data_IF_079400419451
#
_entry.id   IF_079400419451
#
_cell.length_a   1.000
_cell.length_b   1.000
_cell.length_c   1.000
_cell.angle_alpha   90.00
_cell.angle_beta   90.00
_cell.angle_gamma   90.00
#
_symmetry.space_group_name_H-M   'P 1'
#
loop_
_entity.id
_entity.type
_entity.pdbx_description
1 polymer ?
#
# COMPACT_ATOMS: atom_id res chain seq x y z
N UNK A 1 50.02 -27.41 67.39
CA UNK A 1 48.79 -26.86 66.12
C UNK A 1 49.50 -26.70 65.10
N UNK A 2 50.22 -28.34 64.51
CA UNK A 2 49.10 -28.64 63.18
C UNK A 2 48.91 -27.50 61.51
N UNK A 3 50.19 -27.08 60.99
CA UNK A 3 50.21 -27.67 59.60
C UNK A 3 49.38 -28.04 58.38
N UNK A 4 49.53 -27.03 57.41
CA UNK A 4 49.73 -27.53 55.91
C UNK A 4 49.72 -26.49 54.87
N UNK A 5 50.96 -26.19 54.13
CA UNK A 5 50.37 -25.56 52.82
C UNK A 5 49.27 -25.71 52.07
N UNK A 6 48.65 -25.05 51.03
CA UNK A 6 48.56 -25.88 49.52
C UNK A 6 48.04 -24.59 48.51
N UNK A 7 48.56 -24.67 47.59
CA UNK A 7 48.74 -23.46 46.06
C UNK A 7 47.42 -24.46 45.31
N UNK A 8 46.64 -23.83 44.79
CA UNK A 8 46.14 -24.01 43.54
C UNK A 8 45.30 -22.95 43.04
N UNK A 9 45.05 -22.84 41.57
CA UNK A 9 44.70 -21.62 40.57
C UNK A 9 43.54 -22.10 40.23
N UNK A 10 42.58 -21.02 39.78
CA UNK A 10 41.78 -21.22 38.55
C UNK A 10 41.05 -19.87 38.51
N UNK A 11 40.71 -19.03 38.32
CA UNK A 11 40.14 -19.75 36.30
C UNK A 11 39.79 -18.11 35.68
N UNK A 12 40.66 -17.93 34.39
CA UNK A 12 40.70 -16.94 33.18
C UNK A 12 38.60 -16.44 33.49
N UNK A 13 38.41 -15.02 33.43
CA UNK A 13 37.49 -15.23 33.02
C UNK A 13 37.02 -14.44 32.00
N UNK A 14 36.74 -15.99 31.17
CA UNK A 14 36.03 -15.73 29.81
C UNK A 14 34.99 -14.91 29.80
N UNK A 15 34.74 -14.04 29.20
CA UNK A 15 33.31 -13.34 29.03
C UNK A 15 32.62 -13.55 27.61
N UNK A 16 31.97 -14.75 28.49
CA UNK A 16 30.63 -15.35 26.80
C UNK A 16 30.41 -13.82 26.45
N UNK A 17 30.62 -13.40 25.48
CA UNK A 17 30.16 -12.63 24.45
C UNK A 17 28.84 -13.54 24.16
N UNK A 18 27.83 -12.89 24.38
CA UNK A 18 26.77 -13.37 24.02
C UNK A 18 26.68 -13.31 22.19
N UNK A 19 27.00 -14.50 21.68
CA UNK A 19 26.43 -14.29 20.02
C UNK A 19 25.13 -14.07 20.28
N UNK A 20 24.51 -12.85 19.83
CA UNK A 20 22.55 -12.70 19.49
C UNK A 20 22.88 -13.04 18.44
N UNK A 21 22.36 -14.20 18.06
CA UNK A 21 21.55 -14.86 17.48
C UNK A 21 20.80 -13.86 16.75
N UNK A 22 20.82 -13.57 15.78
CA UNK A 22 19.88 -13.03 14.92
C UNK A 22 18.69 -13.35 14.29
N UNK A 23 17.84 -13.57 15.52
CA UNK A 23 16.46 -14.08 15.35
C UNK A 23 16.32 -13.78 14.08
N UNK A 24 15.96 -15.28 13.08
CA UNK A 24 15.33 -15.67 12.43
C UNK A 24 14.50 -14.95 11.86
N UNK A 25 13.92 -14.03 10.85
CA UNK A 25 12.73 -13.43 10.69
C UNK A 25 11.95 -14.59 11.08
N UNK A 26 10.69 -14.46 11.18
CA UNK A 26 9.45 -15.59 11.74
C UNK A 26 8.77 -14.90 10.25
N UNK A 27 9.08 -16.05 9.19
CA UNK A 27 8.30 -15.88 7.89
C UNK A 27 6.44 -15.92 8.30
N UNK A 28 6.03 -15.13 8.68
CA UNK A 28 4.79 -15.21 8.80
C UNK A 28 3.87 -15.70 6.87
N UNK A 29 3.00 -17.29 7.38
CA UNK A 29 2.81 -17.33 6.14
C UNK A 29 1.54 -16.44 5.37
N UNK A 30 1.54 -16.29 3.91
CA UNK A 30 0.38 -15.51 3.99
C UNK A 30 -0.95 -16.04 4.07
N UNK A 31 -1.42 -14.88 4.43
CA UNK A 31 -3.41 -15.38 4.79
C UNK A 31 -4.01 -14.37 4.37
N UNK A 32 -5.08 -15.46 4.04
CA UNK A 32 -6.09 -14.61 2.91
C UNK A 32 -6.93 -13.78 4.08
N UNK A 33 -7.23 -12.91 3.41
CA UNK A 33 -8.72 -11.59 4.18
C UNK A 33 -9.47 -11.25 3.31
N UNK A 34 -10.74 -11.61 3.89
CA UNK A 34 -11.81 -11.49 3.18
C UNK A 34 -11.82 -9.96 2.41
N UNK A 35 -12.32 -9.68 1.66
CA UNK A 35 -12.74 -8.03 1.23
C UNK A 35 -14.03 -7.73 1.89
N UNK A 36 -14.36 -6.23 1.94
CA UNK A 36 -15.83 -6.08 2.63
C UNK A 36 -17.16 -7.18 1.44
N UNK A 37 -17.96 -7.06 2.17
CA UNK A 37 -19.06 -7.40 0.97
C UNK A 37 -19.87 -6.60 0.28
N UNK A 38 -19.92 -5.37 0.23
CA UNK A 38 -19.77 -4.43 -0.86
C UNK A 38 -19.43 -4.37 -2.18
N UNK A 39 -17.78 -5.18 -2.02
CA UNK A 39 -16.66 -5.63 -3.41
C UNK A 39 -17.30 -6.52 -3.92
N UNK A 40 -17.57 -6.78 -5.11
CA UNK A 40 -18.15 -7.56 -6.11
C UNK A 40 -16.95 -8.62 -6.03
N UNK A 41 -17.43 -10.12 -6.22
CA UNK A 41 -16.51 -10.92 -6.46
C UNK A 41 -15.50 -11.00 -7.72
N UNK A 42 -15.94 -10.29 -8.79
CA UNK A 42 -15.23 -10.18 -9.93
C UNK A 42 -14.55 -8.87 -9.81
N UNK A 43 -14.16 -8.52 -8.90
CA UNK A 43 -13.33 -7.33 -8.59
C UNK A 43 -12.04 -7.56 -8.94
N UNK A 44 -11.11 -6.92 -9.44
CA UNK A 44 -9.71 -6.83 -9.70
C UNK A 44 -8.99 -5.62 -8.73
N UNK A 45 -7.99 -6.04 -8.43
CA UNK A 45 -7.27 -4.89 -8.26
C UNK A 45 -5.40 -4.49 -8.91
N UNK A 46 -5.67 -3.32 -9.21
CA UNK A 46 -4.32 -3.18 -10.23
C UNK A 46 -2.81 -2.98 -9.34
N UNK A 47 -3.18 -2.04 -8.66
CA UNK A 47 -1.87 -1.50 -7.63
C UNK A 47 -2.36 -1.23 -6.10
N UNK A 48 -1.26 -1.72 -5.05
CA UNK A 48 -1.67 -1.44 -3.79
C UNK A 48 -0.14 -0.46 -3.40
N UNK A 49 -0.34 0.23 -2.19
CA UNK A 49 0.65 0.82 -1.62
C UNK A 49 0.43 0.92 -0.54
N UNK A 50 1.83 0.76 0.88
CA UNK A 50 1.73 0.93 1.74
C UNK A 50 2.96 2.05 2.48
N UNK A 51 2.51 2.64 3.51
CA UNK A 51 3.03 3.85 4.36
C UNK A 51 3.35 3.42 5.75
N UNK A 52 2.84 2.07 5.87
CA UNK A 52 2.81 1.56 7.57
C UNK A 52 2.09 0.48 7.61
N UNK A 53 2.00 -0.13 8.96
CA UNK A 53 1.10 -1.68 9.14
C UNK A 53 -0.46 -1.51 8.72
N UNK A 54 -0.93 0.40 8.94
CA UNK A 54 -2.09 0.51 9.50
C UNK A 54 -2.40 1.35 8.31
N UNK A 55 -1.54 1.46 6.95
CA UNK A 55 -1.96 2.55 6.27
C UNK A 55 -1.37 2.17 4.61
N UNK A 56 -2.18 1.28 4.43
CA UNK A 56 -2.01 0.54 3.01
C UNK A 56 -3.40 0.99 2.29
N UNK A 57 -3.07 1.16 0.78
CA UNK A 57 -4.30 1.19 0.07
C UNK A 57 -4.11 0.70 -1.36
N UNK A 58 -5.53 -0.07 -1.62
CA UNK A 58 -5.19 -0.47 -3.44
C UNK A 58 -6.23 -0.03 -3.96
N UNK A 59 -6.29 -0.08 -5.23
CA UNK A 59 -6.63 0.80 -6.39
C UNK A 59 -7.27 -0.52 -7.38
N UNK A 60 -8.07 -0.66 -8.28
CA UNK A 60 -8.84 -1.34 -9.12
C UNK A 60 -10.17 -1.09 -9.84
N UNK A 61 -11.10 -2.28 -10.21
CA UNK A 61 -12.09 -2.13 -10.68
C UNK A 61 -13.09 -2.86 -9.69
N UNK A 62 -14.08 -2.62 -9.90
CA UNK A 62 -15.35 -3.05 -8.90
C UNK A 62 -16.40 -3.60 -9.95
N UNK A 63 -15.49 -4.66 -11.20
CA UNK A 63 -16.17 -5.09 -11.85
C UNK A 63 -17.68 -5.63 -11.97
N UNK A 64 -18.34 -5.72 -12.88
CA UNK A 64 -19.79 -6.04 -12.86
C UNK A 64 -19.93 -7.77 -13.57
N UNK A 65 -19.15 -7.89 -14.90
CA UNK A 65 -18.58 -8.80 -15.51
C UNK A 65 -17.57 -9.01 -16.09
N UNK A 66 -17.12 -9.73 -16.96
CA UNK A 66 -15.70 -10.00 -17.79
C UNK A 66 -15.90 -8.79 -19.06
N UNK A 67 -17.25 -8.61 -19.23
CA UNK A 67 -17.12 -8.33 -20.25
C UNK A 67 -17.72 -6.26 -20.47
N UNK A 68 -18.15 -5.73 -18.99
CA UNK A 68 -19.01 -4.66 -18.90
C UNK A 68 -18.01 -4.33 -17.87
N UNK A 69 -17.65 -2.87 -18.00
CA UNK A 69 -16.72 -1.89 -17.18
C UNK A 69 -17.16 -1.72 -16.24
N UNK A 70 -16.22 -2.00 -15.26
CA UNK A 70 -16.68 -2.12 -13.79
C UNK A 70 -16.85 -0.10 -13.20
N UNK A 71 -16.24 0.22 -12.06
CA UNK A 71 -16.53 1.41 -11.07
C UNK A 71 -15.09 1.37 -10.66
N UNK A 72 -14.94 2.31 -10.70
CA UNK A 72 -13.65 2.43 -9.67
C UNK A 72 -13.52 2.00 -8.16
N UNK A 73 -12.36 1.47 -8.06
CA UNK A 73 -12.63 1.05 -6.35
C UNK A 73 -11.05 1.27 -5.77
N UNK A 74 -11.94 1.76 -4.36
CA UNK A 74 -10.34 2.07 -3.61
C UNK A 74 -10.58 1.31 -2.43
N UNK A 75 -9.81 0.40 -1.91
CA UNK A 75 -9.47 0.13 -0.68
C UNK A 75 -8.43 0.69 0.11
N UNK A 76 -8.80 0.68 1.89
CA UNK A 76 -7.84 1.17 2.81
C UNK A 76 -7.74 -0.03 3.56
N UNK A 77 -6.58 0.06 4.32
CA UNK A 77 -6.12 -0.67 5.22
C UNK A 77 -6.26 -0.46 6.71
N UNK A 78 -6.73 -0.52 7.35
CA UNK A 78 -6.48 -0.49 8.96
C UNK A 78 -5.88 -1.30 10.15
N UNK A 79 -5.04 -1.91 9.24
CA UNK A 79 -4.37 -2.98 10.40
C UNK A 79 -4.75 -3.86 10.52
N UNK A 80 -6.25 -4.41 10.16
CA UNK A 80 -6.65 -5.91 10.28
C UNK A 80 -7.76 -6.35 9.16
N UNK A 81 -8.00 -4.94 8.46
CA UNK A 81 -9.17 -5.31 7.72
C UNK A 81 -8.90 -4.14 6.39
N UNK A 82 -9.29 -4.59 4.93
CA UNK A 82 -9.92 -3.75 4.03
C UNK A 82 -10.89 -3.05 4.67
N UNK A 83 -11.05 -1.96 4.64
CA UNK A 83 -12.57 -1.23 3.62
C UNK A 83 -12.44 -0.37 2.51
N UNK A 84 -13.90 -0.76 1.99
CA UNK A 84 -13.75 0.54 0.64
C UNK A 84 -14.32 2.04 1.36
N UNK A 85 -13.04 2.45 0.85
CA UNK A 85 -13.27 4.22 0.92
C UNK A 85 -14.53 4.49 -0.28
N UNK A 86 -15.35 5.90 0.14
CA UNK A 86 -15.92 6.72 -0.54
C UNK A 86 -15.17 7.43 -1.30
N UNK A 87 -16.06 7.62 -2.78
CA UNK A 87 -15.40 8.00 -3.67
C UNK A 87 -16.52 9.52 -4.04
N UNK A 88 -16.87 10.34 -3.98
CA UNK A 88 -18.15 11.24 -4.25
C UNK A 88 -18.12 12.37 -4.74
N UNK A 89 -18.69 11.82 -6.44
CA UNK A 89 -18.64 12.57 -7.33
C UNK A 89 -17.80 11.38 -8.58
N UNK A 90 -17.36 10.26 -8.03
CA UNK A 90 -17.11 9.23 -9.12
C UNK A 90 -18.12 8.20 -9.45
N UNK A 91 -19.08 8.87 -10.38
CA UNK A 91 -19.99 8.14 -11.23
C UNK A 91 -20.00 7.38 -12.27
N UNK A 92 -18.59 8.09 -13.09
CA UNK A 92 -18.32 6.97 -14.21
C UNK A 92 -17.79 5.65 -14.03
N UNK A 93 -17.79 5.16 -15.37
CA UNK A 93 -17.51 3.31 -15.61
C UNK A 93 -15.71 3.47 -16.21
N UNK A 94 -14.76 2.59 -15.31
CA UNK A 94 -13.87 2.71 -15.91
C UNK A 94 -12.97 1.69 -14.73
N UNK A 95 -11.87 2.36 -14.12
CA UNK A 95 -10.85 1.80 -13.43
C UNK A 95 -9.78 2.72 -13.12
N UNK A 96 -9.32 2.57 -11.42
CA UNK A 96 -7.82 2.69 -11.24
C UNK A 96 -6.63 2.21 -11.84
N UNK A 97 -6.19 2.67 -11.76
CA UNK A 97 -4.16 1.74 -12.31
C UNK A 97 -3.41 2.20 -11.26
N UNK A 98 -3.29 3.62 -10.68
CA UNK A 98 -1.99 3.12 -10.02
C UNK A 98 -2.21 4.22 -8.91
N UNK A 99 -1.57 3.53 -7.43
CA UNK A 99 -2.03 4.74 -6.40
C UNK A 99 -0.55 4.86 -5.69
N UNK A 100 -0.48 6.44 -5.39
CA UNK A 100 0.65 6.29 -4.78
C UNK A 100 0.32 7.00 -3.14
N UNK A 101 1.26 7.19 -1.91
CA UNK A 101 1.05 7.74 -0.84
C UNK A 101 2.38 7.94 -0.40
N UNK A 102 2.72 9.38 0.29
CA UNK A 102 2.77 9.88 1.16
C UNK A 102 2.98 9.97 2.72
N UNK A 103 1.82 9.81 2.53
CA UNK A 103 0.87 9.83 4.14
C UNK A 103 -0.41 9.29 4.49
N UNK A 104 -1.08 8.93 5.49
CA UNK A 104 -2.69 8.47 5.18
C UNK A 104 -3.57 9.72 4.81
N UNK A 105 -3.27 10.68 4.62
CA UNK A 105 -4.02 12.07 4.09
C UNK A 105 -3.51 12.41 3.12
N UNK A 106 -2.24 12.19 2.32
CA UNK A 106 -2.05 12.42 1.35
C UNK A 106 -1.64 11.42 0.33
N UNK A 107 -2.65 10.88 -0.57
CA UNK A 107 -2.62 9.86 -1.39
C UNK A 107 -3.66 9.93 -2.78
N UNK A 108 -2.87 9.79 -3.80
CA UNK A 108 -3.21 10.04 -5.37
C UNK A 108 -3.51 8.72 -5.81
N UNK A 109 -4.53 8.69 -6.60
CA UNK A 109 -4.66 7.81 -7.43
C UNK A 109 -4.64 8.30 -9.16
N UNK A 110 -4.54 7.57 -9.84
CA UNK A 110 -4.73 7.74 -11.47
C UNK A 110 -5.44 6.58 -11.90
N UNK A 111 -6.24 7.07 -13.28
CA UNK A 111 -7.20 6.24 -13.80
C UNK A 111 -8.02 6.59 -15.29
N UNK A 112 -8.76 5.65 -15.66
CA UNK A 112 -9.20 5.89 -16.92
C UNK A 112 -10.90 5.47 -16.81
N UNK A 113 -11.53 6.76 -17.87
CA UNK A 113 -12.90 5.99 -17.71
C UNK A 113 -13.21 4.77 -18.93
N UNK A 114 -14.57 4.72 -19.34
CA UNK A 114 -14.33 3.61 -20.33
C UNK A 114 -14.47 4.02 -21.60
N UNK A 115 -14.23 5.46 -21.54
CA UNK A 115 -13.94 5.90 -23.13
C UNK A 115 -12.50 6.33 -23.01
N UNK A 116 -11.84 5.92 -22.28
CA UNK A 116 -10.36 6.11 -22.19
C UNK A 116 -9.95 7.46 -21.57
N UNK A 117 -10.61 8.43 -20.71
CA UNK A 117 -10.76 9.72 -20.21
C UNK A 117 -9.67 9.83 -19.01
N UNK A 118 -8.68 10.13 -18.76
CA UNK A 118 -7.72 10.67 -17.67
C UNK A 118 -8.56 10.91 -16.60
N UNK A 119 -8.50 9.79 -15.47
CA UNK A 119 -9.02 10.59 -14.10
C UNK A 119 -7.70 10.74 -13.26
N UNK A 120 -8.15 11.51 -11.99
CA UNK A 120 -6.90 11.79 -11.27
C UNK A 120 -7.96 12.20 -9.86
N UNK A 121 -7.78 11.35 -8.64
CA UNK A 121 -8.18 11.22 -7.72
C UNK A 121 -7.03 11.90 -6.70
N UNK A 122 -7.94 12.04 -5.43
CA UNK A 122 -6.79 12.48 -4.59
C UNK A 122 -7.78 12.39 -3.28
N UNK A 123 -6.98 11.68 -2.09
CA UNK A 123 -7.69 11.75 -0.81
C UNK A 123 -6.68 12.96 0.36
N UNK A 124 -7.82 13.15 0.76
CA UNK A 124 -7.62 13.94 2.36
C UNK A 124 -7.14 13.06 3.34
N UNK A 125 -7.66 11.57 3.36
CA UNK A 125 -7.61 10.45 4.55
C UNK A 125 -8.76 10.01 4.76
N UNK A 126 -10.16 11.04 4.59
CA UNK A 126 -11.14 10.36 4.71
C UNK A 126 -11.95 9.99 4.00
N UNK A 127 -11.99 10.55 2.11
CA UNK A 127 -12.81 10.84 1.34
C UNK A 127 -11.82 11.04 0.10
N UNK A 128 -12.21 10.47 -1.07
CA UNK A 128 -11.74 10.43 -1.93
C UNK A 128 -11.99 11.58 -2.88
N UNK A 129 -11.63 12.60 -3.18
CA UNK A 129 -11.86 13.34 -4.30
C UNK A 129 -11.40 13.42 -5.62
N UNK A 130 -12.34 13.20 -7.03
CA UNK A 130 -11.79 14.01 -8.32
C UNK A 130 -11.56 14.59 -8.67
N UNK A 131 -10.15 15.09 -8.84
CA UNK A 131 -9.54 16.69 -9.45
C UNK A 131 -9.03 16.33 -10.65
N UNK A 132 -8.89 17.47 -11.60
CA UNK A 132 -9.06 17.31 -13.41
C UNK A 132 -7.39 17.36 -13.23
N UNK A 133 -7.23 16.43 -14.20
CA UNK A 133 -5.66 15.85 -14.62
C UNK A 133 -5.41 17.31 -15.63
N UNK A 134 -4.43 18.18 -15.54
CA UNK A 134 -3.54 19.18 -16.76
C UNK A 134 -4.43 18.79 -18.15
N UNK A 135 -4.91 20.00 -18.64
CA UNK A 135 -5.53 19.67 -19.98
C UNK A 135 -4.15 19.10 -21.21
N UNK A 136 -4.13 17.98 -21.78
CA UNK A 136 -3.69 17.38 -22.87
C UNK A 136 -2.09 16.59 -21.88
N UNK A 137 -2.69 15.72 -20.92
CA UNK A 137 -1.84 15.23 -20.31
C UNK A 137 -2.93 14.40 -20.02
N UNK A 138 -2.03 12.69 -19.99
CA UNK A 138 -2.83 11.45 -19.75
C UNK A 138 -2.37 10.91 -18.68
N UNK A 139 -2.13 10.88 -17.46
CA UNK A 139 -1.10 10.30 -16.45
C UNK A 139 -1.88 8.76 -15.85
N UNK A 140 -0.87 8.07 -16.50
CA UNK A 140 -0.86 6.83 -16.40
C UNK A 140 -0.38 6.03 -15.20
N UNK A 141 0.48 6.68 -14.18
CA UNK A 141 1.33 6.05 -13.43
C UNK A 141 1.75 7.61 -12.29
N UNK A 142 1.20 7.30 -10.89
CA UNK A 142 1.47 8.04 -10.15
C UNK A 142 2.37 7.42 -8.80
N UNK A 143 3.55 8.13 -8.27
CA UNK A 143 4.60 7.95 -7.76
C UNK A 143 4.80 8.59 -6.46
N UNK A 144 5.18 8.35 -5.32
CA UNK A 144 5.69 9.13 -3.87
C UNK A 144 7.22 8.71 -3.72
N UNK A 145 8.08 10.09 -3.53
CA UNK A 145 9.28 10.19 -3.78
C UNK A 145 9.97 11.46 -2.77
N UNK A 146 10.74 11.09 -2.04
CA UNK A 146 10.92 12.43 -1.36
C UNK A 146 10.22 13.47 -0.56
N UNK A 147 9.10 12.87 -0.11
CA UNK A 147 7.73 13.72 0.25
C UNK A 147 7.18 14.44 -0.39
N UNK A 148 7.23 13.85 -1.92
CA UNK A 148 6.45 14.59 -3.08
C UNK A 148 6.17 13.65 -3.95
N UNK A 149 4.96 13.94 -4.83
CA UNK A 149 3.99 12.84 -5.70
C UNK A 149 4.08 13.31 -6.71
N UNK A 150 4.44 12.61 -7.80
CA UNK A 150 4.83 13.10 -9.73
C UNK A 150 3.70 12.17 -9.99
N UNK A 151 3.28 12.53 -11.40
CA UNK A 151 2.39 11.78 -12.20
C UNK A 151 3.13 11.64 -13.16
N UNK A 152 3.18 10.49 -13.90
CA UNK A 152 3.72 10.11 -14.80
C UNK A 152 2.78 9.65 -16.37
N UNK A 153 2.89 10.20 -17.10
CA UNK A 153 2.39 10.10 -18.32
C UNK A 153 2.68 10.57 -19.85
N UNK A 154 1.78 10.47 -20.66
CA UNK A 154 2.13 11.17 -21.81
C UNK A 154 0.99 12.41 -22.02
N UNK A 155 1.61 13.04 -22.79
CA UNK A 155 0.89 15.07 -23.79
C UNK A 155 0.36 14.17 -25.39
N UNK A 156 -0.87 14.89 -25.01
CA UNK A 156 -1.03 14.94 -26.71
C UNK A 156 -0.06 15.84 -27.49
N UNK A 157 -0.09 15.08 -28.51
CA UNK A 157 1.37 15.76 -29.45
C UNK A 157 2.89 15.23 -29.28
N UNK A 158 2.94 14.33 -28.84
CA UNK A 158 4.68 14.02 -28.24
C UNK A 158 4.60 12.47 -28.61
#
# INVERSE_FOLDING_TARGET
>A
MTRRLLVTALAAALTAMPLMASAAAQTTPWQHIPLPAQVRPQAALNEAVATGPDRAWAVGTDAVGREAPGFPLVLRWDGTAWQRQSQPGTGWQGELLSVAATSATTVWAVGRDAAGGARLLRSDGVTWNETRPPRGVLPTEVVAGGGETWLIGSRDGA
#
